data_IF_068446599656
#
_entry.id   IF_068446599656
#
_cell.length_a   1.000
_cell.length_b   1.000
_cell.length_c   1.000
_cell.angle_alpha   90.00
_cell.angle_beta   90.00
_cell.angle_gamma   90.00
#
_symmetry.space_group_name_H-M   'P 1'
#
loop_
_entity.id
_entity.type
_entity.pdbx_description
1 polymer ?
#
# COMPACT_ATOMS: atom_id res chain seq x y z
N UNK A 1 8.08 -9.08 33.73
CA UNK A 1 7.75 -8.37 32.38
C UNK A 1 7.28 -9.48 31.59
N UNK A 2 5.57 -9.19 31.36
CA UNK A 2 5.42 -10.32 30.14
C UNK A 2 5.96 -10.23 28.65
N UNK A 3 6.77 -11.60 28.64
CA UNK A 3 6.95 -11.81 27.44
C UNK A 3 6.34 -11.34 25.99
N UNK A 4 6.98 -10.12 25.28
CA UNK A 4 6.50 -9.88 23.98
C UNK A 4 6.12 -11.05 22.87
N UNK A 5 4.85 -11.22 22.22
CA UNK A 5 4.67 -12.31 21.05
C UNK A 5 5.52 -11.70 19.92
N UNK A 6 6.91 -12.42 19.25
CA UNK A 6 6.98 -12.56 18.29
C UNK A 6 6.12 -12.94 16.97
N UNK A 7 5.98 -12.38 16.38
CA UNK A 7 5.35 -12.82 14.80
C UNK A 7 5.83 -12.38 13.79
N UNK A 8 5.88 -12.68 12.49
CA UNK A 8 6.11 -12.73 11.20
C UNK A 8 5.10 -12.18 10.22
N UNK A 9 5.53 -11.20 9.53
CA UNK A 9 4.08 -10.53 8.50
C UNK A 9 4.46 -11.14 7.48
N UNK A 10 3.72 -12.00 6.50
CA UNK A 10 3.30 -12.21 5.22
C UNK A 10 2.06 -10.97 4.56
N UNK A 11 2.69 -10.14 3.88
CA UNK A 11 1.48 -8.98 3.21
C UNK A 11 1.56 -9.51 1.74
N UNK A 12 0.17 -9.45 1.60
CA UNK A 12 -0.42 -9.55 0.30
C UNK A 12 0.00 -8.07 -0.75
N UNK A 13 0.26 -8.31 -2.12
CA UNK A 13 -0.25 -7.06 -2.29
C UNK A 13 -1.16 -6.61 -2.61
N UNK A 14 -1.69 -5.46 -3.96
CA UNK A 14 -2.71 -5.13 -4.61
C UNK A 14 -2.77 -3.75 -3.95
N UNK A 15 -3.15 -2.83 -4.69
CA UNK A 15 -3.20 -1.09 -4.94
C UNK A 15 -3.87 -0.73 -3.39
N UNK A 16 -5.35 -0.07 -3.55
CA UNK A 16 -5.95 -0.07 -3.03
C UNK A 16 -5.89 -0.69 -1.44
N UNK A 17 -5.89 -2.47 -1.70
CA UNK A 17 -5.71 -2.74 -0.53
C UNK A 17 -4.73 -3.25 0.13
N UNK A 18 -3.43 -2.25 -0.06
CA UNK A 18 -2.49 -1.84 0.23
C UNK A 18 -2.36 -0.84 1.93
N UNK A 19 -3.60 -0.13 1.59
CA UNK A 19 -3.60 1.25 2.39
C UNK A 19 -4.74 0.19 3.49
N UNK A 20 -5.51 -0.67 3.53
CA UNK A 20 -6.22 -1.67 4.37
C UNK A 20 -5.26 -2.48 5.15
N UNK A 21 -4.10 -2.97 4.71
CA UNK A 21 -2.67 -3.32 5.45
C UNK A 21 -2.06 -2.41 5.91
N UNK A 22 -1.88 -1.44 5.91
CA UNK A 22 -1.74 -0.33 6.66
C UNK A 22 -2.12 0.08 7.97
N UNK A 23 -3.43 -0.06 7.85
CA UNK A 23 -4.37 0.29 9.11
C UNK A 23 -4.11 -0.63 9.74
N UNK A 24 -3.86 -2.00 9.44
CA UNK A 24 -4.22 -3.33 10.16
C UNK A 24 -2.18 -3.39 11.01
N UNK A 25 -1.00 -2.80 10.04
CA UNK A 25 0.27 -2.67 10.54
C UNK A 25 0.39 -1.58 12.03
N UNK A 26 -0.52 -0.68 11.13
CA UNK A 26 -0.78 0.61 12.35
C UNK A 26 -1.15 0.33 13.72
N UNK A 27 -2.02 -0.69 13.44
CA UNK A 27 -2.52 -0.99 15.33
C UNK A 27 -1.72 -2.41 15.09
N UNK A 28 -1.25 -3.30 14.82
CA UNK A 28 -0.02 -4.00 15.35
C UNK A 28 1.16 -3.44 16.17
N UNK A 29 1.72 -2.58 14.97
CA UNK A 29 2.83 -1.91 15.99
C UNK A 29 2.47 -0.69 16.89
N UNK A 30 0.93 -0.40 17.63
CA UNK A 30 0.43 0.34 18.60
C UNK A 30 0.64 -0.82 19.37
N UNK A 31 0.60 -1.85 19.57
CA UNK A 31 0.24 -3.24 20.42
C UNK A 31 1.51 -3.70 21.12
N UNK A 32 1.61 -2.89 22.22
CA UNK A 32 2.92 -2.92 23.15
C UNK A 32 3.26 -5.00 23.20
N UNK A 33 2.40 -5.60 23.22
CA UNK A 33 2.24 -7.28 23.60
C UNK A 33 3.07 -7.75 22.37
N UNK A 34 3.04 -6.99 21.11
CA UNK A 34 3.04 -7.62 20.02
C UNK A 34 4.87 -7.11 19.66
N UNK A 35 5.70 -7.64 19.01
CA UNK A 35 6.96 -7.67 18.51
C UNK A 35 7.05 -8.63 16.95
N UNK A 36 7.19 -7.67 16.23
CA UNK A 36 7.23 -7.83 14.59
C UNK A 36 8.92 -8.16 13.97
N UNK A 37 8.76 -9.27 14.16
CA UNK A 37 10.46 -10.03 13.92
C UNK A 37 10.57 -10.26 12.56
N UNK A 38 10.11 -10.51 11.57
CA UNK A 38 10.24 -10.83 9.70
C UNK A 38 8.99 -10.16 9.37
N UNK A 39 9.32 -9.60 8.08
CA UNK A 39 8.37 -9.45 7.48
C UNK A 39 8.83 -10.25 6.09
N UNK A 40 7.76 -10.61 5.38
CA UNK A 40 7.73 -10.44 3.83
C UNK A 40 6.77 -10.13 2.69
N UNK A 41 6.79 -9.53 1.66
CA UNK A 41 6.17 -8.83 1.13
C UNK A 41 5.65 -8.92 -0.80
N UNK A 42 4.97 -8.40 -1.46
CA UNK A 42 4.76 -8.64 -2.55
C UNK A 42 3.91 -7.03 -2.80
N UNK A 43 4.77 -6.64 -4.19
CA UNK A 43 3.71 -5.33 -4.68
C UNK A 43 3.72 -4.40 -3.71
N UNK A 44 2.52 -3.78 -3.36
CA UNK A 44 2.05 -3.01 -2.48
C UNK A 44 2.71 -3.18 -0.60
N UNK A 45 1.94 -4.33 -0.71
CA UNK A 45 2.88 -4.98 0.52
C UNK A 45 3.94 -5.52 0.49
N UNK A 46 5.19 -5.68 -0.18
CA UNK A 46 6.25 -4.60 -0.45
C UNK A 46 7.01 -3.63 0.01
N UNK A 47 6.29 -2.76 -0.72
CA UNK A 47 6.34 -1.10 0.02
C UNK A 47 5.92 -1.14 1.20
N UNK A 48 4.83 -0.80 1.78
CA UNK A 48 4.89 -1.08 3.39
C UNK A 48 5.78 -1.77 4.24
N UNK A 49 6.94 -2.95 4.03
CA UNK A 49 7.12 -3.79 4.51
C UNK A 49 8.61 -3.39 4.58
N UNK A 50 8.96 -2.43 3.06
CA UNK A 50 10.18 -2.01 3.60
C UNK A 50 10.14 -0.43 4.61
N UNK A 51 9.23 0.42 4.02
CA UNK A 51 8.46 1.70 5.09
C UNK A 51 8.83 1.26 6.37
N UNK A 52 8.13 0.36 6.75
CA UNK A 52 8.18 -0.71 8.03
C UNK A 52 9.76 -0.72 8.41
N UNK A 53 10.43 -1.97 7.87
CA UNK A 53 11.70 -1.83 8.02
C UNK A 53 12.51 -0.79 8.47
N UNK A 54 12.84 0.09 7.35
CA UNK A 54 13.36 1.31 7.77
C UNK A 54 13.33 2.09 8.22
N UNK A 55 12.18 1.99 8.75
CA UNK A 55 11.21 3.27 9.97
C UNK A 55 12.04 2.78 11.65
N UNK A 56 11.90 1.19 11.71
CA UNK A 56 11.88 0.42 13.17
C UNK A 56 13.52 0.53 13.22
N UNK A 57 14.49 0.49 11.03
CA UNK A 57 15.52 0.79 11.94
C UNK A 57 16.77 2.12 12.41
N UNK A 58 15.76 3.21 11.90
CA UNK A 58 15.76 4.50 12.65
C UNK A 58 15.42 5.08 13.89
N UNK A 59 14.73 4.23 14.13
CA UNK A 59 13.41 4.39 15.68
C UNK A 59 13.09 3.62 16.33
N UNK A 60 11.53 3.46 17.01
CA UNK A 60 10.89 2.56 17.18
C UNK A 60 9.54 2.64 16.27
N UNK A 61 8.75 1.51 17.08
CA UNK A 61 7.13 1.53 16.47
C UNK A 61 6.60 2.45 16.09
N UNK A 62 6.68 3.68 16.74
CA UNK A 62 5.73 5.18 16.75
C UNK A 62 6.36 5.78 15.28
N UNK A 63 7.96 5.97 15.09
CA UNK A 63 8.36 5.90 14.32
C UNK A 63 7.78 5.01 12.77
N UNK A 64 7.90 4.02 13.08
CA UNK A 64 7.18 3.19 11.93
C UNK A 64 5.84 3.59 11.14
N UNK A 65 4.48 3.86 12.41
CA UNK A 65 3.74 4.35 12.36
C UNK A 65 3.41 5.43 11.33
N UNK A 66 4.51 6.59 11.91
CA UNK A 66 4.32 7.78 11.38
C UNK A 66 5.09 7.82 9.40
N UNK A 67 5.73 7.14 9.49
CA UNK A 67 6.04 6.77 8.18
C UNK A 67 5.34 6.36 7.56
N UNK A 68 4.48 5.14 7.64
CA UNK A 68 3.95 4.22 7.04
C UNK A 68 2.28 5.47 6.41
N UNK A 69 1.98 5.97 7.73
CA UNK A 69 1.02 7.28 7.44
C UNK A 69 1.22 7.76 6.48
N UNK A 70 2.39 8.63 6.15
CA UNK A 70 3.03 9.81 6.24
C UNK A 70 3.58 9.12 4.20
N UNK A 71 3.77 7.94 4.09
CA UNK A 71 3.71 7.41 2.85
C UNK A 71 2.34 6.98 1.96
N UNK A 72 1.74 6.47 2.76
CA UNK A 72 0.32 6.66 2.16
C UNK A 72 -0.63 7.72 1.83
N UNK A 73 -0.53 8.68 2.50
CA UNK A 73 -0.41 10.21 2.25
C UNK A 73 0.13 10.92 1.41
N UNK A 74 1.48 10.04 0.75
CA UNK A 74 2.42 10.49 -0.28
C UNK A 74 1.22 10.04 -1.12
N UNK A 75 0.85 8.75 -1.15
CA UNK A 75 0.85 8.16 -2.78
C UNK A 75 -0.73 8.71 -3.23
N UNK A 76 -1.47 8.85 -2.04
CA UNK A 76 -2.81 9.93 -2.47
C UNK A 76 -2.59 10.93 -2.85
N UNK A 77 -1.70 11.98 -2.21
CA UNK A 77 -1.74 13.46 -2.97
C UNK A 77 -1.14 12.66 -4.59
N UNK A 78 -0.37 11.71 -4.74
CA UNK A 78 0.52 11.41 -5.92
C UNK A 78 -0.98 10.85 -6.82
N UNK A 79 -1.56 10.43 -6.41
CA UNK A 79 -2.89 9.34 -7.05
C UNK A 79 -4.00 10.62 -8.00
N UNK A 80 -3.96 12.52 -7.15
CA UNK A 80 -5.13 13.35 -7.58
C UNK A 80 -4.37 13.77 -8.65
N UNK A 81 -3.10 13.54 -8.90
CA UNK A 81 -1.84 13.84 -10.38
C UNK A 81 -2.20 12.77 -11.55
N UNK A 82 -2.58 11.42 -10.78
CA UNK A 82 -2.73 10.98 -12.26
C UNK A 82 -3.71 10.72 -13.16
N UNK A 83 -3.12 10.38 -14.43
CA UNK A 83 -3.96 10.23 -15.45
C UNK A 83 -5.19 9.59 -15.73
N UNK A 84 -4.66 8.45 -14.78
CA UNK A 84 -5.44 7.31 -14.86
C UNK A 84 -6.55 7.58 -13.05
N UNK A 85 -7.30 8.28 -14.01
CA UNK A 85 -8.56 8.58 -12.99
C UNK A 85 -10.30 8.46 -13.66
N UNK A 86 -11.11 8.42 -12.93
CA UNK A 86 -12.64 8.12 -13.45
C UNK A 86 -12.84 9.56 -13.89
N UNK A 87 -13.32 9.06 -15.58
CA UNK A 87 -14.12 10.46 -15.89
C UNK A 87 -14.97 11.19 -14.79
N UNK A 88 -15.71 12.62 -15.24
CA UNK A 88 -16.40 13.58 -14.44
C UNK A 88 -18.09 12.77 -15.09
N UNK A 89 -18.35 11.94 -16.02
CA UNK A 89 -19.26 11.11 -16.11
C UNK A 89 -18.97 10.41 -15.60
N UNK A 90 -18.55 9.10 -15.23
CA UNK A 90 -18.40 8.55 -14.43
C UNK A 90 -18.95 8.56 -12.86
N UNK A 91 -18.06 9.77 -12.52
CA UNK A 91 -18.17 10.18 -10.84
C UNK A 91 -19.69 10.26 -10.76
N UNK A 92 -20.41 11.03 -11.88
CA UNK A 92 -21.60 11.69 -11.86
C UNK A 92 -23.01 10.49 -11.85
N UNK A 93 -22.61 9.22 -12.45
CA UNK A 93 -23.43 8.26 -12.19
C UNK A 93 -23.15 7.29 -11.61
N UNK A 94 -22.18 7.31 -10.81
CA UNK A 94 -21.33 6.22 -10.17
C UNK A 94 -21.10 5.17 -10.10
N UNK A 95 -20.80 5.53 -11.11
CA UNK A 95 -19.55 4.07 -11.80
C UNK A 95 -18.64 4.46 -11.15
N UNK A 96 -17.48 3.27 -10.85
CA UNK A 96 -16.30 2.99 -10.10
C UNK A 96 -15.57 2.48 -10.89
N UNK A 97 -15.45 2.36 -12.00
CA UNK A 97 -14.62 1.51 -13.30
C UNK A 97 -13.54 2.57 -13.86
N UNK A 98 -12.46 2.52 -14.30
CA UNK A 98 -11.68 3.13 -14.75
C UNK A 98 -11.60 2.30 -16.30
N UNK A 99 -12.86 1.67 -16.74
CA UNK A 99 -13.05 1.30 -18.47
C UNK A 99 -12.84 2.87 -19.39
N UNK A 100 -13.30 3.57 -18.72
CA UNK A 100 -13.36 4.98 -19.68
C UNK A 100 -11.91 6.17 -19.69
N UNK A 101 -11.29 5.37 -18.78
CA UNK A 101 -10.06 6.46 -18.43
C UNK A 101 -9.37 6.09 -19.66
N UNK A 102 -9.29 7.45 -20.32
CA UNK A 102 -7.84 7.34 -21.53
C UNK A 102 -6.49 7.01 -20.56
N UNK A 103 -6.27 7.19 -19.54
CA UNK A 103 -5.23 7.05 -19.18
C UNK A 103 -4.89 5.25 -18.61
N UNK A 104 -5.54 4.98 -18.64
CA UNK A 104 -5.93 3.39 -17.51
C UNK A 104 -5.96 3.10 -19.38
N UNK A 105 -6.65 2.90 -20.09
CA UNK A 105 -6.97 2.53 -21.31
C UNK A 105 -5.01 2.34 -22.56
N UNK A 106 -4.77 3.74 -22.19
CA UNK A 106 -2.93 3.63 -22.21
C UNK A 106 -2.33 2.52 -21.51
N UNK A 107 -2.41 2.59 -20.57
CA UNK A 107 -1.88 1.76 -19.19
C UNK A 107 -1.34 0.22 -19.55
N UNK A 108 -3.11 -0.16 -19.40
CA UNK A 108 -3.45 -1.69 -20.07
C UNK A 108 -2.72 -2.20 -21.36
N UNK A 109 -2.90 -0.97 -22.72
CA UNK A 109 -2.23 -1.04 -23.86
C UNK A 109 -0.52 -1.63 -23.73
N UNK A 110 -0.20 -0.74 -22.75
CA UNK A 110 1.26 -0.56 -22.39
C UNK A 110 1.84 -1.92 -22.08
N UNK A 111 0.98 -2.46 -20.64
CA UNK A 111 1.14 -3.70 -20.05
C UNK A 111 1.36 -4.79 -20.80
N UNK A 112 0.28 -5.28 -21.75
CA UNK A 112 0.08 -6.08 -22.89
C UNK A 112 1.11 -6.62 -23.57
N UNK A 113 1.77 -5.00 -24.12
CA UNK A 113 2.73 -4.76 -25.27
C UNK A 113 4.10 -5.76 -24.52
N UNK A 114 3.98 -5.43 -22.92
CA UNK A 114 5.73 -5.81 -22.22
C UNK A 114 5.71 -7.17 -21.75
N UNK A 115 4.15 -7.82 -21.40
CA UNK A 115 3.91 -8.81 -20.82
C UNK A 115 4.33 -9.76 -22.01
N UNK A 116 5.18 -10.89 -21.61
CA UNK A 116 5.72 -11.77 -22.37
C UNK A 116 5.01 -13.05 -22.71
N UNK A 117 3.61 -12.97 -22.49
CA UNK A 117 2.58 -13.71 -22.65
C UNK A 117 1.41 -13.48 -23.90
N UNK A 118 1.70 -13.65 -24.82
CA UNK A 118 0.79 -14.36 -25.67
C UNK A 118 0.99 -15.57 -25.36
#
# INVERSE_FOLDING_TARGET
MSERRRIDLALQGGGAHGAFTWGVMDRLLEDERIEIEGISGTSAGAMNGVVMADALTRGDESTARVALRDFWRAVSRAGMASPVRRTPLDMLIGNWSLDHSPGYITLDLMSRLVSPYQ
#
